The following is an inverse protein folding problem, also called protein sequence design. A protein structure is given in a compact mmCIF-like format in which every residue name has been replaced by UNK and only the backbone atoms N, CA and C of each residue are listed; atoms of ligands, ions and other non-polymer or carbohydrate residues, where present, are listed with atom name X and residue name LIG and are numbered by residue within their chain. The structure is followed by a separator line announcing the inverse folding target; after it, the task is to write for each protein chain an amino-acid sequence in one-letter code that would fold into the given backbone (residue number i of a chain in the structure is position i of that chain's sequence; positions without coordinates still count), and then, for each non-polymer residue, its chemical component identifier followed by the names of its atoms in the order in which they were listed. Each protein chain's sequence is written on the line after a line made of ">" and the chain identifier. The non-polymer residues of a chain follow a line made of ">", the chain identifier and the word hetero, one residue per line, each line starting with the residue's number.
data_IF_094060010851
#
_entry.id   IF_094060010851
#
_cell.length_a   1.000
_cell.length_b   1.000
_cell.length_c   1.000
_cell.angle_alpha   90.00
_cell.angle_beta   90.00
_cell.angle_gamma   90.00
#
_symmetry.space_group_name_H-M   'P 1'
#
loop_
_entity.id
_entity.type
_entity.pdbx_description
1 polymer ?
#
# COMPACT_ATOMS: atom_id res chain seq x y z
N UNK A 1 -30.64 -3.47 18.96
CA UNK A 1 -30.67 -2.73 17.98
C UNK A 1 -29.88 -2.78 17.13
N UNK A 2 -29.49 -3.34 15.70
CA UNK A 2 -28.81 -3.62 14.52
C UNK A 2 -28.27 -2.63 14.02
N UNK A 3 -26.89 -2.10 14.57
CA UNK A 3 -26.87 -0.87 14.05
C UNK A 3 -26.20 -1.43 12.41
N UNK A 4 -26.64 -1.04 11.26
CA UNK A 4 -26.61 -1.29 10.20
C UNK A 4 -25.27 -0.65 9.90
N UNK A 5 -24.13 -1.86 8.86
CA UNK A 5 -23.26 -0.99 8.73
C UNK A 5 -23.34 -0.10 7.44
N UNK A 6 -22.95 0.96 7.47
CA UNK A 6 -23.07 2.44 6.65
C UNK A 6 -22.02 1.61 5.25
N UNK A 7 -22.75 0.74 4.19
CA UNK A 7 -22.02 1.05 3.40
C UNK A 7 -21.33 2.17 2.79
N UNK A 8 -20.10 2.36 2.46
CA UNK A 8 -19.43 3.39 1.90
C UNK A 8 -19.33 3.40 0.38
N UNK A 9 -20.62 3.56 0.07
CA UNK A 9 -21.43 3.76 -1.38
C UNK A 9 -20.32 5.17 -2.00
N UNK A 10 -19.06 5.46 -2.34
CA UNK A 10 -18.39 6.52 -3.17
C UNK A 10 -17.67 5.35 -4.29
N UNK A 11 -18.71 5.29 -4.84
CA UNK A 11 -18.13 4.15 -6.41
C UNK A 11 -17.18 4.74 -7.00
N UNK A 12 -15.87 4.85 -6.35
CA UNK A 12 -14.63 4.96 -7.09
C UNK A 12 -14.43 4.45 -8.65
N UNK A 13 -13.90 4.50 -9.33
CA UNK A 13 -14.04 4.20 -10.79
C UNK A 13 -12.96 2.73 -10.54
N UNK A 14 -13.72 1.51 -10.49
CA UNK A 14 -13.05 0.57 -10.36
C UNK A 14 -11.68 0.36 -10.97
N UNK A 15 -10.51 0.57 -9.68
CA UNK A 15 -9.00 0.49 -10.41
C UNK A 15 -9.07 -0.69 -10.01
N UNK A 16 -8.51 -1.57 -10.87
CA UNK A 16 -7.53 -2.83 -11.26
C UNK A 16 -6.40 -2.71 -10.84
N UNK A 17 -6.06 -3.78 -9.48
CA UNK A 17 -4.78 -3.84 -9.20
C UNK A 17 -4.29 -5.15 -9.51
N UNK A 18 -3.17 -5.80 -9.02
CA UNK A 18 -2.50 -7.01 -9.08
C UNK A 18 -2.58 -7.03 -7.40
N UNK A 19 -3.08 -8.31 -7.06
CA UNK A 19 -2.75 -9.05 -5.28
C UNK A 19 -1.13 -8.20 -4.51
N UNK A 20 -1.82 -7.48 -3.63
CA UNK A 20 -0.99 -7.21 -2.81
C UNK A 20 0.54 -7.90 -2.59
N UNK A 21 1.89 -7.29 -1.99
CA UNK A 21 2.88 -8.21 -2.06
C UNK A 21 3.03 -8.99 -1.09
N UNK A 22 1.92 -9.69 -0.30
CA UNK A 22 2.57 -10.28 0.67
C UNK A 22 3.46 -11.61 0.79
N UNK A 23 3.94 -11.82 1.90
CA UNK A 23 5.54 -12.40 1.87
C UNK A 23 4.27 -13.99 2.01
N UNK A 24 4.76 -14.85 1.80
CA UNK A 24 4.22 -16.33 1.44
C UNK A 24 3.85 -17.08 2.94
N UNK A 25 2.51 -17.17 3.06
CA UNK A 25 1.91 -17.95 4.35
C UNK A 25 1.41 -16.58 5.10
N UNK A 26 1.92 -15.18 5.02
CA UNK A 26 1.55 -13.94 6.06
C UNK A 26 0.42 -13.71 6.29
N UNK A 27 -0.90 -13.88 4.85
CA UNK A 27 -2.01 -13.27 4.88
C UNK A 27 -2.54 -14.83 4.75
N UNK A 28 -4.06 -14.34 5.29
CA UNK A 28 -4.46 -13.48 6.18
C UNK A 28 -4.47 -13.39 7.80
N UNK A 29 -3.84 -12.25 8.32
CA UNK A 29 -3.48 -12.02 9.51
C UNK A 29 -4.26 -12.18 10.64
N UNK A 30 -5.28 -12.70 10.27
CA UNK A 30 -6.57 -13.12 11.28
C UNK A 30 -6.15 -14.40 11.90
N UNK A 31 -5.39 -15.29 11.25
CA UNK A 31 -4.91 -16.64 11.24
C UNK A 31 -4.92 -16.73 12.77
N UNK A 32 -3.83 -15.86 13.07
CA UNK A 32 -3.12 -15.44 14.39
C UNK A 32 -3.21 -14.34 14.49
N UNK A 33 -4.17 -13.84 14.92
CA UNK A 33 -4.67 -12.12 15.32
C UNK A 33 -6.63 -12.22 15.73
N UNK A 34 -7.24 -13.38 15.30
CA UNK A 34 -8.52 -13.34 15.46
C UNK A 34 -8.66 -13.60 16.96
N UNK A 35 -9.81 -13.00 17.82
CA UNK A 35 -10.04 -13.45 19.24
C UNK A 35 -8.58 -12.77 19.53
N UNK A 36 -7.55 -12.24 19.68
CA UNK A 36 -6.40 -11.75 20.53
C UNK A 36 -6.89 -10.67 21.39
N UNK A 37 -6.93 -9.89 22.34
CA UNK A 37 -6.84 -8.27 22.34
C UNK A 37 -6.18 -7.64 21.79
N UNK A 38 -6.43 -6.57 21.44
CA UNK A 38 -5.01 -5.42 21.25
C UNK A 38 -5.50 -4.21 22.22
N UNK A 39 -3.97 -4.07 21.62
CA UNK A 39 -3.32 -3.26 22.66
C UNK A 39 -3.28 -1.86 21.65
N UNK A 40 -3.60 -0.95 21.84
CA UNK A 40 -3.28 0.27 20.61
C UNK A 40 -2.04 0.54 20.92
N UNK A 41 -1.82 0.61 21.98
CA UNK A 41 -0.20 1.45 22.80
C UNK A 41 0.99 1.08 22.05
N UNK A 42 1.47 2.72 21.68
CA UNK A 42 2.58 2.37 20.96
C UNK A 42 4.07 1.84 21.75
N UNK A 43 4.33 0.70 21.23
CA UNK A 43 5.50 -0.09 22.00
C UNK A 43 6.11 -0.47 21.38
N UNK A 44 7.50 -1.36 21.41
CA UNK A 44 8.63 -2.04 21.47
C UNK A 44 7.74 -3.61 21.01
N UNK A 45 7.98 -3.64 19.74
CA UNK A 45 7.05 -5.33 20.10
C UNK A 45 8.02 -6.39 19.89
N UNK A 46 7.39 -7.48 20.26
CA UNK A 46 8.04 -8.85 20.37
C UNK A 46 8.00 -10.21 19.49
N UNK A 47 6.59 -9.29 18.12
CA UNK A 47 6.84 -10.06 16.89
C UNK A 47 7.09 -9.15 16.27
N UNK A 48 7.48 -9.52 15.23
CA UNK A 48 7.44 -9.04 13.50
C UNK A 48 9.08 -7.99 14.04
N UNK A 49 9.81 -8.39 14.72
CA UNK A 49 10.72 -7.95 14.92
C UNK A 49 11.50 -7.05 13.49
N UNK A 50 11.34 -8.29 12.49
CA UNK A 50 12.16 -7.40 10.78
C UNK A 50 11.71 -6.55 9.61
N UNK A 51 10.54 -5.89 10.61
CA UNK A 51 9.72 -4.89 9.94
C UNK A 51 10.35 -3.77 11.46
N UNK A 52 11.01 -3.04 10.37
CA UNK A 52 11.49 -1.38 10.55
C UNK A 52 10.96 -0.60 9.95
N UNK A 53 10.13 0.31 11.24
CA UNK A 53 9.53 1.86 10.50
C UNK A 53 10.36 2.54 10.60
N UNK A 54 10.86 3.37 9.10
CA UNK A 54 11.49 4.75 8.66
C UNK A 54 10.08 5.16 7.95
N UNK A 55 9.59 5.75 7.99
CA UNK A 55 8.33 6.37 7.41
C UNK A 55 7.39 7.22 8.40
N UNK A 56 7.65 8.75 8.91
CA UNK A 56 7.30 9.27 9.46
C UNK A 56 7.58 8.75 11.36
N UNK A 57 7.77 8.11 11.92
CA UNK A 57 8.13 7.29 13.31
C UNK A 57 7.97 8.07 14.15
N UNK A 58 8.44 8.68 14.04
CA UNK A 58 8.47 9.99 15.09
C UNK A 58 6.94 10.40 15.07
N UNK A 59 6.09 10.44 14.70
CA UNK A 59 4.72 10.75 14.25
C UNK A 59 4.09 9.20 13.89
N UNK A 60 3.84 8.83 13.78
CA UNK A 60 3.76 7.19 13.26
C UNK A 60 3.82 6.37 13.61
N UNK A 61 3.19 5.23 14.18
CA UNK A 61 2.96 3.56 14.31
C UNK A 61 2.55 2.74 13.78
N UNK A 62 2.74 1.42 13.66
CA UNK A 62 2.14 0.40 13.65
C UNK A 62 0.52 0.49 13.29
N UNK A 63 0.12 0.62 14.01
CA UNK A 63 -1.77 1.01 14.41
C UNK A 63 -1.95 2.55 14.23
N UNK A 64 -0.90 2.92 13.57
CA UNK A 64 -2.14 4.03 12.60
C UNK A 64 -2.05 4.12 10.95
N UNK A 65 -1.86 2.80 10.73
CA UNK A 65 -1.98 2.28 9.35
C UNK A 65 -2.78 0.93 9.33
N UNK A 66 -2.38 0.66 10.40
CA UNK A 66 -2.91 -0.99 10.54
C UNK A 66 -4.16 -1.07 11.05
N UNK A 67 -5.07 -1.80 10.52
CA UNK A 67 -6.89 -2.07 11.74
C UNK A 67 -6.23 -2.99 13.27
N UNK A 68 -6.33 -2.23 14.43
CA UNK A 68 -6.23 -2.70 15.67
C UNK A 68 -7.14 -3.81 15.92
N UNK A 69 -8.20 -3.78 15.37
CA UNK A 69 -9.66 -4.94 15.53
C UNK A 69 -9.46 -5.94 14.64
N UNK A 70 -9.36 -5.39 13.22
CA UNK A 70 -9.23 -6.79 12.20
C UNK A 70 -8.00 -6.36 11.57
N UNK A 71 -6.65 -7.23 11.88
CA UNK A 71 -5.59 -7.32 11.02
C UNK A 71 -5.50 -7.50 9.76
N UNK A 72 -6.26 -7.69 8.99
CA UNK A 72 -6.63 -8.09 7.74
C UNK A 72 -6.97 -7.02 6.92
N UNK A 73 -7.23 -6.01 7.64
CA UNK A 73 -7.35 -4.51 6.70
C UNK A 73 -6.40 -3.61 7.36
N UNK A 74 -6.60 -2.47 7.03
CA UNK A 74 -5.72 -0.88 6.95
C UNK A 74 -6.83 -0.11 7.48
N UNK A 75 -6.76 1.38 8.09
CA UNK A 75 -7.80 2.27 8.45
C UNK A 75 -7.22 3.81 7.63
N UNK A 76 -8.13 4.51 7.36
CA UNK A 76 -7.71 5.62 6.79
C UNK A 76 -7.49 6.68 8.11
N UNK A 77 -6.85 7.99 7.89
CA UNK A 77 -6.96 8.62 9.59
C UNK A 77 -8.14 8.76 10.08
N UNK A 78 -9.19 8.90 9.23
CA UNK A 78 -10.57 9.01 10.18
C UNK A 78 -11.07 7.84 10.68
N UNK A 79 -10.52 6.58 10.49
CA UNK A 79 -10.82 5.14 11.08
C UNK A 79 -11.56 4.60 9.93
N UNK A 80 -11.85 4.89 8.91
CA UNK A 80 -12.37 4.47 7.54
C UNK A 80 -11.33 2.93 7.51
N UNK A 81 -12.06 1.45 7.59
CA UNK A 81 -11.49 0.22 7.19
C UNK A 81 -11.14 0.36 5.83
N UNK A 82 -9.81 0.30 5.05
CA UNK A 82 -9.68 -0.01 3.62
C UNK A 82 -8.86 -1.69 3.48
N UNK A 83 -9.14 -2.39 2.91
CA UNK A 83 -8.31 -3.53 2.22
C UNK A 83 -7.06 -3.64 1.45
N UNK A 84 -6.18 -4.16 1.80
CA UNK A 84 -5.03 -3.95 1.42
C UNK A 84 -4.88 -4.10 0.05
N UNK A 85 -5.39 -4.16 -1.33
CA UNK A 85 -5.97 -3.87 -2.69
C UNK A 85 -5.68 -2.35 -2.64
N UNK A 86 -6.54 -1.67 -1.80
CA UNK A 86 -6.96 -0.36 -1.40
C UNK A 86 -6.10 0.46 -0.80
N UNK A 87 -4.52 0.44 -0.53
CA UNK A 87 -3.66 1.24 0.07
C UNK A 87 -3.20 1.97 -0.49
N UNK A 88 -3.46 2.13 -1.42
CA UNK A 88 -3.30 3.71 -2.11
C UNK A 88 -3.84 5.09 -1.78
N UNK A 89 -5.33 4.61 -1.61
CA UNK A 89 -5.90 5.49 -0.14
C UNK A 89 -5.44 6.21 0.98
N UNK A 90 -4.47 4.96 1.73
CA UNK A 90 -3.87 5.50 2.98
C UNK A 90 -2.72 6.36 2.31
N UNK A 91 -2.25 6.13 1.37
CA UNK A 91 -0.72 6.85 0.77
C UNK A 91 -1.03 8.14 0.34
N UNK A 92 -2.23 8.27 -0.32
CA UNK A 92 -2.51 9.42 -0.76
C UNK A 92 -3.46 10.61 -0.15
N UNK A 93 -3.34 10.03 1.28
CA UNK A 93 -3.80 10.83 2.43
C UNK A 93 -2.11 11.94 2.57
N UNK A 94 -1.05 11.70 2.56
CA UNK A 94 -0.42 12.31 3.03
C UNK A 94 0.27 12.82 1.25
N UNK A 95 0.53 11.34 0.30
CA UNK A 95 1.29 11.85 -1.36
C UNK A 95 -0.18 12.58 -2.03
N UNK A 96 -1.11 12.77 -2.10
CA UNK A 96 -1.90 13.52 -2.86
C UNK A 96 -1.38 13.44 -4.24
N UNK A 97 -0.51 14.46 -4.60
CA UNK A 97 0.06 14.52 -5.70
C UNK A 97 0.77 13.07 -6.31
N UNK A 98 1.02 12.40 -5.19
CA UNK A 98 1.53 10.95 -6.71
C UNK A 98 0.62 10.03 -6.06
N UNK A 99 -0.44 10.33 -5.58
CA UNK A 99 -1.93 9.49 -5.88
C UNK A 99 -2.74 10.13 -7.74
N UNK A 100 -2.87 11.63 -7.52
CA UNK A 100 -2.82 11.58 -8.70
C UNK A 100 -2.23 11.49 -9.78
N UNK A 101 -1.39 11.73 -9.94
CA UNK A 101 0.06 11.25 -11.06
C UNK A 101 -0.34 9.81 -11.02
N UNK A 102 -0.31 8.92 -10.16
CA UNK A 102 -0.53 7.40 -10.21
C UNK A 102 -1.75 6.90 -11.03
N UNK A 103 -2.86 7.31 -10.48
CA UNK A 103 -4.26 7.75 -11.21
C UNK A 103 -4.61 8.05 -12.82
N UNK A 104 -3.48 8.58 -13.29
CA UNK A 104 -2.92 9.47 -15.30
C UNK A 104 -2.43 8.35 -15.04
N UNK A 105 -1.51 7.45 -14.88
CA UNK A 105 -0.76 6.71 -15.21
C UNK A 105 0.89 8.13 -15.30
N UNK A 106 1.39 8.69 -14.74
CA UNK A 106 2.28 9.68 -14.61
C UNK A 106 3.47 9.04 -13.81
N UNK A 107 2.75 8.43 -12.51
CA UNK A 107 3.93 7.87 -11.46
C UNK A 107 3.57 6.70 -11.24
N UNK A 108 4.48 5.49 -10.92
CA UNK A 108 4.34 4.08 -11.52
C UNK A 108 3.80 3.14 -12.38
N UNK A 109 3.56 2.10 -12.15
CA UNK A 109 3.34 1.77 -13.89
C UNK A 109 2.08 0.82 -14.09
N UNK A 110 1.19 0.72 -15.24
CA UNK A 110 0.31 -0.12 -15.81
C UNK A 110 0.72 -1.17 -16.14
N UNK A 111 0.01 -2.32 -16.24
CA UNK A 111 0.26 -3.57 -17.30
C UNK A 111 -0.85 -3.83 -17.72
N UNK A 112 -1.64 -5.19 -18.40
CA UNK A 112 -2.69 -5.19 -19.19
C UNK A 112 -1.79 -4.80 -21.10
N UNK A 113 -3.39 -4.78 -21.55
CA UNK A 113 -2.92 -4.81 -22.89
C UNK A 113 -3.39 -3.53 -23.30
N UNK A 114 -2.78 -2.75 -24.18
CA UNK A 114 -3.13 -1.39 -24.82
C UNK A 114 -4.00 -0.85 -24.87
N UNK A 115 -5.30 -1.71 -25.82
CA UNK A 115 -6.49 -1.50 -26.04
C UNK A 115 -7.22 -2.04 -24.99
N UNK A 116 -7.05 -2.91 -24.22
CA UNK A 116 -8.08 -3.03 -22.98
C UNK A 116 -7.68 -2.88 -21.49
N UNK A 117 -8.37 -3.23 -21.02
CA UNK A 117 -8.37 -3.12 -19.33
C UNK A 117 -6.97 -2.93 -18.99
N UNK A 118 -6.63 -2.45 -18.05
CA UNK A 118 -4.89 -2.30 -17.20
C UNK A 118 -5.08 -1.93 -16.16
N UNK A 119 -4.20 -2.57 -15.84
CA UNK A 119 -3.89 -3.18 -13.94
C UNK A 119 -2.74 -2.23 -13.47
N UNK A 120 -3.10 -1.58 -12.20
CA UNK A 120 -2.49 -0.34 -11.98
C UNK A 120 -1.76 -1.23 -10.76
N UNK A 121 -0.30 -1.21 -10.56
CA UNK A 121 0.85 -1.45 -9.70
C UNK A 121 0.20 -0.98 -8.67
N UNK A 122 -0.06 -1.23 -7.53
CA UNK A 122 0.13 -0.83 -6.17
C UNK A 122 1.20 0.15 -5.70
N UNK A 123 1.44 1.20 -4.94
CA UNK A 123 2.52 1.81 -4.47
C UNK A 123 3.35 0.75 -3.68
N UNK A 124 2.76 -0.10 -2.75
CA UNK A 124 3.67 -1.26 -1.97
C UNK A 124 4.32 -2.25 -3.24
N UNK A 125 3.93 -2.32 -4.44
CA UNK A 125 4.47 -3.02 -5.63
C UNK A 125 6.18 -2.58 -5.47
N UNK A 126 6.36 -0.86 -5.68
CA UNK A 126 7.79 -0.60 -5.52
C UNK A 126 8.25 0.24 -4.74
N UNK A 127 7.48 0.42 -3.66
CA UNK A 127 7.78 1.11 -2.06
C UNK A 127 7.42 0.43 -1.39
N UNK A 128 8.44 -0.15 -0.53
CA UNK A 128 8.28 -0.79 1.00
C UNK A 128 7.24 -0.15 1.86
N UNK A 129 5.91 -0.22 2.23
CA UNK A 129 5.32 1.21 3.15
C UNK A 129 6.03 1.49 4.29
N UNK A 130 6.99 0.73 4.89
CA UNK A 130 7.80 0.37 6.25
C UNK A 130 8.98 1.43 6.24
N UNK A 131 9.22 1.62 4.46
CA UNK A 131 10.76 1.89 3.94
C UNK A 131 10.93 2.34 2.78
N UNK A 132 9.83 3.78 2.83
CA UNK A 132 9.23 3.76 1.39
C UNK A 132 10.55 4.40 0.70
N UNK A 133 11.60 5.20 0.89
CA UNK A 133 12.67 5.65 0.11
C UNK A 133 13.63 4.86 -0.69
N UNK A 134 13.59 5.37 -1.81
CA UNK A 134 14.51 4.42 -2.42
C UNK A 134 15.66 5.11 -2.36
N UNK A 135 16.47 4.16 -2.74
CA UNK A 135 18.10 4.98 -2.84
C UNK A 135 18.40 5.07 -4.50
N UNK A 136 19.14 6.06 -4.45
CA UNK A 136 19.15 6.82 -6.31
C UNK A 136 19.51 6.04 -6.98
N UNK A 137 18.86 5.67 -7.60
CA UNK A 137 18.62 4.88 -9.14
C UNK A 137 20.35 5.66 -10.24
N UNK A 138 21.09 4.43 -10.75
CA UNK A 138 22.00 5.44 -11.61
C UNK A 138 20.92 5.40 -12.81
N UNK A 139 21.12 6.31 -13.57
CA UNK A 139 20.65 6.08 -15.14
C UNK A 139 20.98 5.55 -15.81
N UNK A 140 20.01 5.33 -16.88
CA UNK A 140 20.27 3.94 -17.94
C UNK A 140 21.16 5.15 -18.66
N UNK A 141 22.16 4.22 -19.24
CA UNK A 141 23.02 4.81 -20.46
C UNK A 141 22.38 5.09 -21.54
N UNK A 142 22.50 6.58 -22.09
CA UNK A 142 22.07 6.65 -23.83
C UNK A 142 21.51 5.69 -24.44
N UNK A 143 20.82 5.66 -25.05
CA UNK A 143 19.88 4.50 -25.57
C UNK A 143 21.79 4.74 -26.97
N UNK A 144 22.04 3.63 -28.02
CA UNK A 144 22.72 3.46 -28.72
C UNK A 144 21.94 3.84 -30.00
N UNK A 145 22.48 4.49 -30.93
CA UNK A 145 22.44 4.81 -32.40
C UNK A 145 21.97 3.62 -33.00
N UNK A 146 20.84 2.99 -33.87
CA UNK A 146 21.21 1.94 -34.61
C UNK A 146 22.08 1.90 -35.82
N UNK A 147 22.68 1.00 -35.90
CA UNK A 147 23.82 0.24 -36.76
C UNK A 147 25.40 1.29 -36.61
N UNK A 148 25.46 1.48 -35.38
CA UNK A 148 27.20 2.08 -34.72
C UNK A 148 27.85 0.82 -34.48
N UNK A 149 28.57 0.74 -35.50
CA UNK A 149 29.70 -0.40 -35.35
C UNK A 149 30.51 0.82 -34.75
N UNK A 150 31.20 0.07 -33.66
CA UNK A 150 32.45 0.50 -32.81
C UNK A 150 33.41 1.35 -33.67
#
# INVERSE_FOLDING_TARGET
>A
GEKEKAAVSGKQPDIEVPPPPFSEGIFPCSECHAGQETNPQRRKLEAHEEIILAHDEENRWCLDCHDAKNRDLLHLADGTPVEFKESYRLCGQCHGLKLRDWKNGVHGKRTGYWNGQKKYLLCVHCHNPHTPRFKKLKPEPPPKKPGGTQ
#
